data_IF_576762730649
#
_entry.id   IF_576762730649
#
_cell.length_a   1.000
_cell.length_b   1.000
_cell.length_c   1.000
_cell.angle_alpha   90.00
_cell.angle_beta   90.00
_cell.angle_gamma   90.00
#
_symmetry.space_group_name_H-M   'P 1'
#
loop_
_entity.id
_entity.type
_entity.pdbx_description
1 polymer ?
#
# COMPACT_ATOMS: atom_id res chain seq x y z
N UNK A 1 -6.83 -13.37 -1.80
CA UNK A 1 -6.11 -11.50 -2.43
C UNK A 1 -5.21 -11.33 -1.16
N UNK A 2 -5.51 -10.41 -0.31
CA UNK A 2 -3.95 -10.05 0.53
C UNK A 2 -2.99 -10.69 0.36
N UNK A 3 -2.56 -11.96 0.18
CA UNK A 3 -1.16 -12.47 0.35
C UNK A 3 -0.15 -11.43 -0.62
N UNK A 4 -0.45 -10.92 -1.45
CA UNK A 4 0.79 -10.11 -2.40
C UNK A 4 1.14 -8.57 -1.28
N UNK A 5 0.54 -8.06 -0.26
CA UNK A 5 0.49 -7.14 0.01
C UNK A 5 1.42 -7.45 1.37
N UNK A 6 1.77 -8.82 2.21
CA UNK A 6 1.56 -9.19 3.71
C UNK A 6 2.74 -9.22 4.01
N UNK A 7 4.01 -9.46 3.17
CA UNK A 7 5.29 -9.45 3.15
C UNK A 7 5.99 -8.10 4.18
N UNK A 8 5.90 -6.89 3.61
CA UNK A 8 6.17 -5.93 3.88
C UNK A 8 5.05 -5.19 5.46
N UNK A 9 3.87 -5.85 5.11
CA UNK A 9 3.18 -5.53 6.72
C UNK A 9 3.46 -6.52 7.81
N UNK A 10 3.70 -7.54 7.68
CA UNK A 10 4.14 -8.31 8.90
C UNK A 10 5.17 -8.03 9.45
N UNK A 11 6.33 -7.24 8.87
CA UNK A 11 7.51 -7.26 9.41
C UNK A 11 7.19 -5.66 10.38
N UNK A 12 5.72 -5.16 10.18
CA UNK A 12 5.85 -4.10 11.32
C UNK A 12 4.44 -4.09 12.06
N UNK A 13 3.41 -5.04 11.78
CA UNK A 13 2.47 -5.26 12.67
C UNK A 13 1.96 -6.81 12.79
N UNK A 14 1.54 -7.09 13.65
CA UNK A 14 0.56 -8.23 14.08
C UNK A 14 -0.51 -8.18 12.93
N UNK A 15 -0.27 -8.88 12.02
CA UNK A 15 -1.67 -8.89 10.81
C UNK A 15 -2.81 -10.16 10.98
N UNK A 16 -4.02 -9.52 11.49
CA UNK A 16 -5.30 -10.62 11.31
C UNK A 16 -6.30 -10.32 10.15
N UNK A 17 -6.65 -11.50 9.75
CA UNK A 17 -6.93 -11.90 8.61
C UNK A 17 -8.60 -12.11 9.06
N UNK A 18 -9.76 -11.82 8.54
CA UNK A 18 -10.93 -12.03 9.01
C UNK A 18 -11.57 -12.42 7.65
N UNK A 19 -12.04 -13.97 7.51
CA UNK A 19 -12.51 -14.35 6.38
C UNK A 19 -14.54 -13.95 6.80
N UNK A 20 -15.02 -13.64 5.59
CA UNK A 20 -16.64 -13.51 5.64
C UNK A 20 -16.88 -14.55 5.27
N UNK A 21 -18.80 -14.90 5.55
CA UNK A 21 -19.47 -15.79 5.64
C UNK A 21 -19.33 -16.27 4.25
N UNK A 22 -18.99 -17.80 4.34
CA UNK A 22 -18.93 -18.41 3.08
C UNK A 22 -17.65 -18.95 2.21
N UNK A 23 -16.72 -17.43 3.02
CA UNK A 23 -15.10 -17.46 1.97
C UNK A 23 -14.42 -18.08 2.90
N UNK A 24 -13.20 -19.13 2.30
CA UNK A 24 -12.76 -19.81 2.85
C UNK A 24 -12.42 -20.90 4.24
N UNK A 25 -13.87 -21.39 3.79
CA UNK A 25 -14.38 -22.60 4.95
C UNK A 25 -15.30 -21.85 6.62
N UNK A 26 -14.93 -20.47 6.20
CA UNK A 26 -16.20 -19.67 7.15
C UNK A 26 -17.32 -19.82 7.54
N UNK A 27 -17.53 -20.38 8.66
CA UNK A 27 -19.17 -20.57 9.07
C UNK A 27 -20.20 -19.84 8.20
N UNK A 28 -21.14 -20.60 7.76
CA UNK A 28 -22.32 -19.82 6.95
C UNK A 28 -23.69 -19.63 7.86
N UNK A 29 -24.07 -18.39 8.20
CA UNK A 29 -25.27 -18.21 9.28
C UNK A 29 -26.64 -18.57 8.46
N UNK A 30 -27.25 -19.17 8.83
CA UNK A 30 -29.32 -19.77 8.37
C UNK A 30 -29.61 -18.58 7.24
N UNK A 31 -30.37 -19.36 6.38
CA UNK A 31 -31.09 -18.44 5.42
C UNK A 31 -31.82 -17.48 5.99
N UNK A 32 -32.77 -18.37 6.66
CA UNK A 32 -33.65 -17.16 7.65
C UNK A 32 -33.23 -15.98 8.13
N UNK A 33 -32.22 -15.23 8.10
CA UNK A 33 -31.58 -14.22 9.07
C UNK A 33 -31.03 -13.46 7.86
N UNK A 34 -31.64 -12.60 7.37
CA UNK A 34 -30.72 -11.20 6.61
C UNK A 34 -29.46 -10.96 6.84
N UNK A 35 -28.36 -11.36 6.11
CA UNK A 35 -27.07 -10.29 6.89
C UNK A 35 -26.88 -8.85 6.46
N UNK A 36 -26.96 -8.66 7.49
CA UNK A 36 -26.17 -6.99 7.39
C UNK A 36 -24.82 -6.58 7.58
N UNK A 37 -24.50 -5.40 7.27
CA UNK A 37 -23.54 -5.10 7.98
C UNK A 37 -22.47 -4.77 8.78
N UNK A 38 -23.73 -4.60 9.74
CA UNK A 38 -23.24 -4.68 10.77
C UNK A 38 -23.15 -6.36 11.22
N UNK A 39 -23.78 -7.54 10.97
CA UNK A 39 -23.35 -8.50 11.25
C UNK A 39 -21.76 -9.17 10.46
N UNK A 40 -21.60 -8.47 9.68
CA UNK A 40 -20.02 -8.49 9.23
C UNK A 40 -18.83 -7.76 10.34
N UNK A 41 -19.48 -6.58 11.00
CA UNK A 41 -18.84 -5.58 11.60
C UNK A 41 -18.87 -6.67 12.85
N UNK A 42 -19.65 -7.36 13.44
CA UNK A 42 -19.48 -7.91 14.17
C UNK A 42 -18.53 -9.25 14.60
N UNK A 43 -18.70 -10.12 13.24
CA UNK A 43 -17.73 -11.03 13.09
C UNK A 43 -16.45 -10.57 13.50
N UNK A 44 -16.08 -9.32 12.40
CA UNK A 44 -14.84 -8.03 13.03
C UNK A 44 -14.72 -8.02 14.69
N UNK A 45 -15.68 -7.78 15.17
CA UNK A 45 -14.79 -7.45 16.66
C UNK A 45 -15.09 -9.04 17.11
N UNK A 46 -15.57 -10.10 17.13
CA UNK A 46 -15.46 -11.37 17.79
C UNK A 46 -13.95 -11.51 17.40
N UNK A 47 -13.78 -11.79 16.26
CA UNK A 47 -11.84 -12.37 15.42
C UNK A 47 -11.03 -10.91 16.51
N UNK A 48 -11.20 -9.80 16.88
CA UNK A 48 -10.54 -8.98 17.65
C UNK A 48 -10.25 -9.37 19.33
N UNK A 49 -11.80 -9.98 19.36
CA UNK A 49 -12.16 -10.46 20.92
C UNK A 49 -11.04 -11.60 21.38
N UNK A 50 -11.37 -12.28 20.53
CA UNK A 50 -10.51 -14.07 20.46
C UNK A 50 -9.24 -13.85 20.36
N UNK A 51 -9.03 -12.75 19.70
CA UNK A 51 -7.54 -12.50 19.55
C UNK A 51 -6.71 -11.71 20.36
N UNK A 52 -7.52 -11.19 21.93
CA UNK A 52 -7.37 -10.36 22.71
C UNK A 52 -6.72 -8.71 22.07
N UNK A 53 -7.07 -8.48 20.89
CA UNK A 53 -6.97 -7.14 20.56
C UNK A 53 -8.09 -6.44 21.08
N UNK A 54 -7.89 -5.61 21.89
CA UNK A 54 -8.79 -4.11 22.01
C UNK A 54 -8.99 -3.43 21.33
N UNK A 55 -7.75 -2.97 20.49
CA UNK A 55 -7.74 -1.91 19.60
C UNK A 55 -7.26 -2.08 18.27
N UNK A 56 -7.23 -1.85 17.01
CA UNK A 56 -6.81 -2.10 16.14
C UNK A 56 -7.28 -1.62 14.48
N UNK A 57 -6.01 -1.57 14.19
CA UNK A 57 -6.14 -0.44 12.57
C UNK A 57 -6.79 -1.40 11.64
N UNK A 58 -7.28 -0.71 10.88
CA UNK A 58 -8.44 -2.05 10.03
C UNK A 58 -7.98 -1.31 8.89
N UNK A 59 -7.66 -2.22 7.35
CA UNK A 59 -7.60 -2.32 5.88
C UNK A 59 -9.29 -3.34 5.41
N UNK A 60 -9.51 -2.61 3.95
CA UNK A 60 -10.54 -2.90 3.61
C UNK A 60 -10.81 -3.14 2.45
N UNK A 61 -10.95 -3.83 1.57
CA UNK A 61 -11.67 -3.72 -0.05
C UNK A 61 -12.92 -4.03 0.08
N UNK A 62 -13.53 -3.22 -1.02
CA UNK A 62 -14.67 -3.45 -1.58
C UNK A 62 -15.90 -3.43 -0.09
N UNK A 63 -16.25 -5.00 0.12
CA UNK A 63 -17.66 -5.28 1.20
C UNK A 63 -17.11 -5.05 2.59
N UNK A 64 -15.14 -5.50 2.54
CA UNK A 64 -14.54 -5.75 3.44
C UNK A 64 -14.17 -3.83 3.78
N UNK A 65 -13.88 -2.99 3.01
CA UNK A 65 -14.00 -1.71 3.07
C UNK A 65 -14.98 -0.81 3.63
N UNK A 66 -16.55 -1.12 3.17
CA UNK A 66 -17.78 -0.80 4.00
C UNK A 66 -18.52 -1.34 5.21
N UNK A 67 -17.65 -2.40 5.55
CA UNK A 67 -17.21 -3.75 7.10
C UNK A 67 -16.64 -2.41 8.14
N UNK A 68 -15.52 -1.83 7.82
CA UNK A 68 -14.38 -0.82 8.33
C UNK A 68 -14.76 0.21 8.45
N UNK A 69 -15.90 0.78 7.71
CA UNK A 69 -16.49 2.15 7.61
C UNK A 69 -17.44 2.19 8.62
N UNK A 70 -18.46 1.03 8.79
CA UNK A 70 -19.44 0.86 9.36
C UNK A 70 -18.74 0.50 10.82
N UNK A 71 -17.78 -0.15 11.08
CA UNK A 71 -16.89 -0.70 12.53
C UNK A 71 -16.21 0.67 12.65
N UNK A 72 -15.99 1.65 12.32
CA UNK A 72 -15.06 2.76 12.62
C UNK A 72 -16.61 3.72 13.00
N UNK A 73 -17.12 4.19 12.42
CA UNK A 73 -18.17 4.64 12.86
C UNK A 73 -18.88 4.73 13.99
N UNK A 74 -19.61 3.17 14.31
CA UNK A 74 -20.06 2.72 15.29
C UNK A 74 -19.50 2.37 16.46
N UNK A 75 -17.99 1.77 16.45
CA UNK A 75 -17.07 1.07 17.43
C UNK A 75 -15.83 1.99 17.48
N UNK A 76 -15.69 3.62 17.40
CA UNK A 76 -14.56 4.18 17.54
C UNK A 76 -13.63 3.87 18.15
N UNK A 77 -13.72 4.17 19.31
CA UNK A 77 -13.29 2.95 20.39
C UNK A 77 -12.26 1.49 20.14
N UNK A 78 -12.74 0.72 19.24
CA UNK A 78 -12.16 0.14 18.64
C UNK A 78 -10.90 0.40 17.14
N UNK A 79 -11.40 1.29 17.03
CA UNK A 79 -10.42 1.25 15.46
C UNK A 79 -9.20 2.39 15.83
N UNK A 80 -8.36 1.98 14.93
CA UNK A 80 -7.08 2.83 15.32
C UNK A 80 -7.14 3.96 13.75
N UNK A 81 -6.85 3.15 12.76
CA UNK A 81 -6.76 4.33 11.48
C UNK A 81 -7.18 3.57 10.25
N UNK A 82 -8.18 3.79 9.59
CA UNK A 82 -8.74 3.24 8.45
C UNK A 82 -8.12 3.06 7.32
N UNK A 83 -7.93 2.24 6.12
CA UNK A 83 -7.67 1.98 5.00
C UNK A 83 -8.79 1.42 4.03
N UNK A 84 -9.69 2.21 3.48
CA UNK A 84 -11.15 1.86 2.63
C UNK A 84 -10.74 1.81 0.97
N UNK A 85 -10.33 0.51 0.40
CA UNK A 85 -10.33 0.64 -0.58
C UNK A 85 -11.14 0.18 -1.39
N UNK A 86 -11.03 0.48 -3.10
CA UNK A 86 -11.95 0.40 -3.99
C UNK A 86 -13.21 -0.41 -3.60
N UNK A 87 -14.24 0.65 -3.30
CA UNK A 87 -15.40 0.57 -2.56
C UNK A 87 -16.00 1.48 -3.28
N UNK A 88 -17.98 1.63 -2.26
CA UNK A 88 -18.76 2.60 -2.24
C UNK A 88 -19.37 2.79 -0.97
N UNK A 89 -19.68 4.17 -0.74
CA UNK A 89 -20.59 4.21 0.83
C UNK A 89 -22.04 3.56 0.42
N UNK A 90 -22.60 3.33 -1.28
CA UNK A 90 -24.05 3.25 -1.35
C UNK A 90 -23.87 2.31 -2.45
N UNK A 91 -23.98 1.33 -2.28
CA UNK A 91 -24.19 -0.08 -3.47
C UNK A 91 -25.58 0.16 -4.43
N UNK A 92 -25.46 -0.30 -5.80
CA UNK A 92 -27.18 -0.44 -6.17
C UNK A 92 -27.95 -1.57 -5.74
N UNK A 93 -28.81 -1.41 -4.98
CA UNK A 93 -29.43 -1.96 -3.74
C UNK A 93 -29.81 -3.55 -4.88
N UNK A 94 -30.08 -3.03 -6.43
CA UNK A 94 -31.08 -4.45 -7.38
C UNK A 94 -29.62 -5.10 -7.71
N UNK A 95 -28.65 -4.19 -8.36
CA UNK A 95 -27.63 -4.96 -8.62
C UNK A 95 -27.41 -6.48 -7.35
N UNK A 96 -27.18 -6.31 -6.31
CA UNK A 96 -26.86 -7.30 -5.40
C UNK A 96 -28.49 -7.75 -5.12
N UNK A 97 -29.27 -7.41 -4.71
CA UNK A 97 -30.49 -8.38 -5.11
C UNK A 97 -30.74 -9.54 -6.02
N UNK A 98 -30.41 -9.10 -6.94
CA UNK A 98 -30.68 -9.71 -8.36
C UNK A 98 -29.59 -10.69 -8.70
N UNK A 99 -28.18 -10.46 -7.83
CA UNK A 99 -27.19 -11.02 -7.64
C UNK A 99 -27.01 -12.15 -6.73
N UNK A 100 -27.89 -11.81 -5.39
CA UNK A 100 -28.17 -12.55 -4.57
C UNK A 100 -28.91 -13.79 -4.96
N UNK A 101 -29.98 -13.33 -5.28
CA UNK A 101 -30.85 -14.59 -6.32
C UNK A 101 -30.24 -15.18 -7.13
N UNK A 102 -29.73 -14.97 -8.00
CA UNK A 102 -28.89 -15.65 -9.26
C UNK A 102 -27.91 -16.86 -8.62
N UNK A 103 -27.50 -16.42 -7.34
CA UNK A 103 -26.05 -16.71 -6.95
C UNK A 103 -26.79 -18.80 -6.10
N UNK A 104 -27.93 -17.71 -5.13
CA UNK A 104 -28.75 -18.84 -4.57
C UNK A 104 -29.93 -20.38 -5.62
N UNK A 105 -30.18 -19.87 -6.50
CA UNK A 105 -30.81 -20.65 -7.32
C UNK A 105 -29.67 -21.37 -8.36
N UNK A 106 -28.10 -20.95 -8.60
CA UNK A 106 -27.59 -21.40 -10.03
C UNK A 106 -25.93 -21.83 -9.30
N UNK A 107 -25.84 -21.17 -7.71
CA UNK A 107 -24.78 -21.90 -7.48
C UNK A 107 -23.81 -19.98 -7.73
N UNK A 108 -22.80 -20.28 -7.16
CA UNK A 108 -21.56 -18.57 -7.57
C UNK A 108 -21.21 -19.08 -9.36
N UNK A 109 -21.27 -20.23 -9.97
CA UNK A 109 -21.14 -20.07 -11.65
C UNK A 109 -22.00 -18.92 -11.85
N UNK A 110 -22.96 -18.50 -11.50
CA UNK A 110 -23.79 -17.66 -11.60
C UNK A 110 -22.98 -15.70 -12.16
N UNK A 111 -21.73 -16.06 -11.77
CA UNK A 111 -21.31 -14.68 -11.35
C UNK A 111 -19.98 -14.88 -11.72
N UNK A 112 -19.56 -16.10 -12.45
CA UNK A 112 -17.67 -16.40 -12.75
C UNK A 112 -17.51 -15.61 -13.39
N UNK A 113 -17.73 -14.63 -14.51
CA UNK A 113 -17.14 -13.74 -14.97
C UNK A 113 -16.60 -12.38 -14.27
N UNK A 114 -17.13 -12.21 -13.23
CA UNK A 114 -17.02 -10.95 -11.95
C UNK A 114 -15.17 -10.52 -12.01
N UNK A 115 -14.65 -11.59 -11.51
CA UNK A 115 -13.17 -11.45 -11.51
C UNK A 115 -12.45 -10.86 -12.85
N UNK A 116 -12.53 -11.43 -14.00
CA UNK A 116 -12.12 -11.18 -15.36
C UNK A 116 -12.82 -9.71 -16.00
N UNK A 117 -14.26 -9.43 -15.58
CA UNK A 117 -14.73 -8.43 -15.69
C UNK A 117 -14.56 -6.75 -15.24
N UNK A 118 -14.24 -6.98 -13.52
CA UNK A 118 -14.78 -6.05 -12.41
C UNK A 118 -13.31 -6.24 -11.60
N UNK A 119 -12.63 -7.20 -11.63
CA UNK A 119 -11.57 -7.07 -10.00
C UNK A 119 -9.98 -6.72 -11.13
N UNK A 120 -9.88 -6.94 -12.11
CA UNK A 120 -8.45 -7.07 -12.79
C UNK A 120 -8.30 -5.98 -14.09
N UNK A 121 -7.85 -5.30 -14.22
CA UNK A 121 -7.48 -4.51 -15.48
C UNK A 121 -7.07 -5.43 -16.85
N UNK A 122 -7.64 -5.04 -18.04
CA UNK A 122 -7.39 -6.49 -19.56
C UNK A 122 -5.64 -6.18 -19.28
N UNK A 123 -5.11 -5.11 -19.18
CA UNK A 123 -3.91 -5.17 -18.89
C UNK A 123 -3.29 -6.50 -18.18
N UNK A 124 -3.38 -6.32 -16.83
CA UNK A 124 -2.81 -6.86 -16.57
C UNK A 124 -3.43 -8.58 -16.34
N UNK A 125 -4.59 -8.75 -16.97
CA UNK A 125 -5.64 -10.12 -17.58
C UNK A 125 -4.05 -10.65 -18.51
N UNK A 126 -3.69 -10.03 -18.85
CA UNK A 126 -2.89 -10.41 -21.08
C UNK A 126 -1.20 -10.65 -20.35
N UNK A 127 -1.42 -9.46 -19.41
CA UNK A 127 0.45 -10.13 -18.28
C UNK A 127 0.34 -11.02 -18.13
N UNK A 128 -0.68 -11.17 -17.39
CA UNK A 128 -0.86 -12.67 -16.21
C UNK A 128 -1.82 -13.54 -16.94
N UNK A 129 -1.60 -14.29 -17.60
CA UNK A 129 -3.52 -14.86 -18.61
C UNK A 129 -3.46 -16.30 -16.90
N UNK A 130 -2.43 -16.51 -16.15
CA UNK A 130 -3.36 -17.28 -15.43
C UNK A 130 -4.04 -17.38 -13.96
N UNK A 131 -3.80 -15.59 -13.75
CA UNK A 131 -4.25 -14.93 -12.86
C UNK A 131 -5.88 -15.09 -12.93
N UNK A 132 -6.71 -14.48 -13.82
CA UNK A 132 -7.98 -14.61 -14.00
C UNK A 132 -8.46 -15.75 -13.41
N UNK A 133 -7.85 -17.00 -14.19
CA UNK A 133 -8.64 -18.45 -13.87
C UNK A 133 -8.34 -18.75 -12.39
N UNK A 134 -7.18 -17.94 -11.83
CA UNK A 134 -6.95 -18.28 -10.59
C UNK A 134 -7.72 -17.44 -9.37
N UNK A 135 -8.10 -16.38 -9.83
CA UNK A 135 -9.45 -15.43 -9.30
C UNK A 135 -10.70 -16.23 -9.81
N UNK A 136 -11.05 -16.73 -10.64
CA UNK A 136 -12.51 -17.66 -10.60
C UNK A 136 -12.31 -18.67 -9.91
N UNK A 137 -11.13 -19.55 -9.90
CA UNK A 137 -11.29 -20.32 -8.75
C UNK A 137 -11.57 -20.44 -7.32
N UNK A 138 -10.37 -19.31 -7.37
CA UNK A 138 -10.99 -18.54 -6.05
C UNK A 138 -12.84 -18.53 -5.60
N UNK A 139 -13.20 -17.55 -6.40
CA UNK A 139 -14.52 -17.45 -6.23
C UNK A 139 -15.71 -18.81 -6.45
N UNK A 140 -15.13 -19.52 -7.30
CA UNK A 140 -15.89 -20.45 -7.40
C UNK A 140 -15.85 -21.33 -6.16
N UNK A 141 -15.11 -21.06 -5.59
CA UNK A 141 -14.72 -22.24 -3.93
C UNK A 141 -15.57 -21.82 -2.57
N UNK A 142 -16.12 -20.25 -2.88
CA UNK A 142 -17.19 -19.71 -1.91
C UNK A 142 -18.23 -20.37 -1.71
N UNK A 143 -19.02 -20.48 -0.90
CA UNK A 143 -20.01 -21.27 -0.33
C UNK A 143 -21.33 -20.81 -1.02
N UNK A 144 -22.25 -20.89 -1.52
CA UNK A 144 -23.47 -19.81 -2.51
C UNK A 144 -24.27 -19.01 -1.38
N UNK A 145 -24.99 -19.95 -0.30
CA UNK A 145 -25.53 -18.93 0.74
C UNK A 145 -24.76 -17.58 1.52
N UNK A 146 -23.34 -17.91 1.90
CA UNK A 146 -22.22 -17.52 1.93
C UNK A 146 -22.06 -15.85 1.43
N UNK A 147 -22.17 -15.98 -0.11
CA UNK A 147 -21.89 -15.03 -0.91
C UNK A 147 -22.94 -14.22 -0.98
N UNK A 148 -24.56 -15.07 -1.17
CA UNK A 148 -25.65 -14.15 -1.35
C UNK A 148 -25.78 -13.03 -0.12
N UNK A 149 -25.75 -13.67 1.09
CA UNK A 149 -25.54 -13.06 2.33
C UNK A 149 -24.71 -11.80 2.10
N UNK A 150 -23.59 -12.05 1.73
CA UNK A 150 -22.81 -10.68 1.81
C UNK A 150 -23.52 -9.88 0.94
N UNK A 151 -24.16 -10.56 -0.36
CA UNK A 151 -24.92 -9.93 -1.14
C UNK A 151 -26.31 -8.78 -0.76
N UNK A 152 -26.86 -9.63 0.14
CA UNK A 152 -27.68 -9.01 1.04
C UNK A 152 -27.68 -7.76 2.23
N UNK A 153 -25.82 -8.15 2.75
CA UNK A 153 -25.90 -7.31 3.18
C UNK A 153 -25.29 -5.69 2.46
N UNK A 154 -25.02 -5.63 1.03
CA UNK A 154 -24.92 -4.72 0.74
C UNK A 154 -26.56 -3.99 -0.09
N UNK A 155 -27.42 -5.05 -0.65
CA UNK A 155 -28.31 -4.93 -1.08
C UNK A 155 -28.85 -3.54 0.19
N UNK A 156 -28.97 -3.75 1.23
CA UNK A 156 -29.90 -3.23 2.46
C UNK A 156 -28.71 -1.82 3.02
N UNK A 157 -27.43 -1.77 2.27
CA UNK A 157 -26.51 -0.57 3.04
C UNK A 157 -26.69 0.57 2.78
N UNK A 158 -26.59 1.76 3.06
CA UNK A 158 -26.46 3.56 2.94
C UNK A 158 -25.39 3.77 3.92
N UNK A 159 -23.84 4.18 3.71
CA UNK A 159 -23.24 4.86 4.73
C UNK A 159 -22.93 5.71 4.57
N UNK A 160 -23.47 6.96 3.54
CA UNK A 160 -23.83 8.12 3.53
C UNK A 160 -23.68 9.14 4.48
N UNK A 161 -24.54 8.41 5.25
CA UNK A 161 -24.84 9.48 6.86
C UNK A 161 -23.65 9.37 7.40
N UNK A 162 -23.01 7.83 7.72
CA UNK A 162 -22.24 7.33 8.64
C UNK A 162 -20.90 8.06 8.42
N UNK A 163 -20.71 8.13 7.27
CA UNK A 163 -18.87 8.76 6.88
C UNK A 163 -19.14 9.90 7.98
N UNK A 164 -19.69 10.90 8.30
CA UNK A 164 -19.51 12.21 9.20
C UNK A 164 -18.84 11.50 10.53
N UNK A 165 -19.19 10.02 10.98
CA UNK A 165 -19.04 9.68 12.75
C UNK A 165 -17.47 9.12 12.58
N UNK A 166 -17.16 8.91 11.23
CA UNK A 166 -15.54 8.29 11.41
C UNK A 166 -14.87 9.13 11.66
N UNK A 167 -14.24 9.45 13.28
CA UNK A 167 -13.38 9.47 13.92
C UNK A 167 -11.67 9.14 13.39
N UNK A 168 -11.79 8.07 12.59
CA UNK A 168 -10.77 7.39 12.74
C UNK A 168 -9.31 8.25 11.42
N UNK A 169 -8.92 8.45 11.68
CA UNK A 169 -7.88 8.81 10.28
C UNK A 169 -8.03 7.91 9.36
N UNK A 170 -8.58 8.51 8.17
CA UNK A 170 -8.90 7.70 6.84
C UNK A 170 -8.33 8.16 5.90
N UNK A 171 -7.81 6.56 5.03
CA UNK A 171 -6.98 6.62 3.59
C UNK A 171 -8.00 6.06 3.46
N UNK A 172 -8.52 6.77 1.31
CA UNK A 172 -9.20 6.00 0.90
C UNK A 172 -8.50 6.07 -0.15
N UNK A 173 -8.64 4.70 -1.06
CA UNK A 173 -7.87 4.71 -2.42
C UNK A 173 -8.90 4.02 -3.10
N UNK A 174 -8.81 4.07 -4.62
CA UNK A 174 -9.36 4.21 -5.90
C UNK A 174 -8.85 3.60 -6.67
N UNK A 175 -9.37 2.58 -7.28
CA UNK A 175 -8.59 1.98 -8.33
C UNK A 175 -8.59 2.99 -9.64
N UNK A 176 -8.48 3.83 -10.39
CA UNK A 176 -8.38 4.67 -11.52
C UNK A 176 -9.06 3.80 -12.59
N UNK A 177 -9.13 2.61 -12.86
CA UNK A 177 -9.58 1.68 -13.55
C UNK A 177 -10.75 0.68 -13.35
N UNK A 178 -11.43 1.20 -12.07
CA UNK A 178 -12.43 0.43 -11.36
C UNK A 178 -13.38 0.60 -12.29
N UNK A 179 -14.20 -0.28 -12.61
CA UNK A 179 -15.49 -0.51 -12.66
C UNK A 179 -17.00 -0.78 -12.21
N UNK A 180 -16.41 -1.17 -11.00
CA UNK A 180 -17.23 -1.56 -10.03
C UNK A 180 -17.58 -0.81 -9.09
N UNK A 181 -16.20 0.02 -8.52
CA UNK A 181 -16.50 1.28 -7.41
C UNK A 181 -15.83 2.17 -8.62
N UNK A 182 -16.53 3.34 -9.11
CA UNK A 182 -15.55 4.54 -9.83
C UNK A 182 -15.10 5.10 -8.77
N UNK A 183 -14.07 6.19 -9.46
CA UNK A 183 -13.30 6.96 -8.71
C UNK A 183 -14.24 7.89 -7.79
N UNK A 184 -15.06 8.57 -8.49
CA UNK A 184 -16.46 9.48 -8.05
C UNK A 184 -16.31 8.80 -6.88
N UNK A 185 -17.33 7.74 -6.28
CA UNK A 185 -17.72 7.02 -5.36
C UNK A 185 -16.35 6.84 -4.13
N UNK A 186 -15.23 6.64 -4.34
CA UNK A 186 -14.22 6.55 -3.62
C UNK A 186 -14.43 8.76 -3.30
N UNK A 187 -13.98 9.09 -3.91
CA UNK A 187 -13.99 10.64 -3.88
C UNK A 187 -15.35 10.93 -2.47
N UNK A 188 -16.68 10.86 -2.99
CA UNK A 188 -17.72 10.81 -1.84
C UNK A 188 -17.17 10.26 -0.47
N UNK A 189 -17.22 9.28 -0.52
CA UNK A 189 -16.26 8.38 1.35
C UNK A 189 -15.37 9.56 1.54
N UNK A 190 -14.67 10.08 0.72
CA UNK A 190 -13.53 11.03 1.33
C UNK A 190 -13.80 12.05 1.47
N UNK A 191 -14.77 12.90 0.97
CA UNK A 191 -15.36 13.55 1.34
C UNK A 191 -16.41 13.50 2.34
N UNK A 192 -16.78 12.59 2.56
CA UNK A 192 -17.62 12.88 3.99
C UNK A 192 -17.05 12.20 5.02
N UNK A 193 -15.66 12.07 5.38
CA UNK A 193 -14.70 11.81 6.33
C UNK A 193 -14.44 12.97 6.51
N UNK A 194 -14.22 13.60 7.70
CA UNK A 194 -13.06 14.48 8.09
C UNK A 194 -11.77 13.95 7.85
N UNK A 195 -10.76 15.12 7.36
CA UNK A 195 -9.34 14.81 7.39
C UNK A 195 -8.91 13.23 6.41
N UNK A 196 -9.87 12.93 5.76
CA UNK A 196 -9.87 11.85 4.95
C UNK A 196 -8.59 12.35 3.73
N UNK A 197 -7.85 11.06 3.39
CA UNK A 197 -7.16 11.18 2.07
C UNK A 197 -7.14 10.15 1.43
N UNK A 198 -7.47 10.81 0.16
CA UNK A 198 -7.75 9.82 -1.04
C UNK A 198 -6.55 9.87 -1.99
N UNK A 199 -6.77 8.66 -2.46
CA UNK A 199 -5.16 7.86 -3.46
C UNK A 199 -6.03 7.46 -4.62
N UNK A 200 -5.63 8.08 -5.87
CA UNK A 200 -6.07 7.18 -7.10
C UNK A 200 -4.80 6.51 -7.29
N UNK A 201 -4.70 5.18 -7.76
CA UNK A 201 -4.10 4.24 -8.27
C UNK A 201 -4.38 4.15 -9.38
N UNK A 202 -3.32 4.82 -10.03
CA UNK A 202 -3.09 4.04 -11.85
C UNK A 202 -2.93 2.68 -12.05
N UNK A 203 -3.52 2.30 -13.25
CA UNK A 203 -3.56 1.17 -13.57
C UNK A 203 -3.80 -0.10 -12.61
N UNK A 204 -5.70 0.72 -12.49
CA UNK A 204 -5.80 -0.58 -10.71
C UNK A 204 -7.20 -0.51 -10.77
N UNK A 205 -7.79 -1.55 -10.97
CA UNK A 205 -9.27 -2.23 -10.98
C UNK A 205 -9.67 -2.10 -9.62
N UNK A 206 -10.80 -2.80 -9.29
CA UNK A 206 -11.16 -3.13 -8.26
C UNK A 206 -10.11 -4.33 -6.94
N UNK A 207 -9.62 -4.92 -7.38
CA UNK A 207 -8.77 -5.45 -6.86
C UNK A 207 -7.20 -4.68 -6.37
N UNK A 208 -6.99 -3.94 -6.29
CA UNK A 208 -5.92 -3.09 -6.48
C UNK A 208 -4.79 -3.67 -5.55
N UNK A 209 -4.95 -4.33 -4.54
CA UNK A 209 -3.84 -5.21 -3.48
C UNK A 209 -3.19 -6.15 -4.34
N UNK A 210 -4.15 -6.75 -5.67
CA UNK A 210 -3.62 -7.58 -6.26
C UNK A 210 -2.82 -7.26 -7.77
N UNK A 211 -3.28 -5.98 -7.92
CA UNK A 211 -2.86 -5.64 -9.39
C UNK A 211 -1.49 -4.76 -8.64
N UNK A 212 -2.04 -3.53 -7.75
CA UNK A 212 -0.58 -3.11 -7.12
C UNK A 212 -0.16 -2.89 -5.29
N UNK A 213 0.48 -4.46 -5.63
CA UNK A 213 0.78 -4.87 -4.31
C UNK A 213 1.92 -3.99 -3.50
N UNK A 214 2.88 -3.70 -4.34
CA UNK A 214 4.00 -2.99 -3.89
C UNK A 214 3.32 -1.18 -3.63
N UNK A 215 2.55 -0.65 -4.16
CA UNK A 215 2.01 0.62 -4.28
C UNK A 215 0.78 0.44 -2.79
N UNK A 216 -0.08 -0.38 -2.47
CA UNK A 216 -0.72 -0.65 -1.55
C UNK A 216 -0.22 -0.73 -0.64
N UNK A 217 0.62 -1.95 0.12
CA UNK A 217 1.70 -2.09 0.94
C UNK A 217 2.17 -0.78 1.31
N UNK A 218 2.52 -0.02 0.42
CA UNK A 218 3.70 1.24 0.85
C UNK A 218 1.92 2.40 1.67
N UNK A 219 1.38 2.36 1.06
CA UNK A 219 0.38 3.11 1.33
C UNK A 219 -0.24 2.57 2.61
N UNK A 220 -0.57 1.79 3.09
CA UNK A 220 -1.34 1.05 4.28
C UNK A 220 -0.01 1.07 5.30
N UNK A 221 1.16 0.62 4.82
CA UNK A 221 2.53 1.03 5.79
C UNK A 221 2.38 2.62 6.22
N UNK A 222 2.50 3.62 5.32
CA UNK A 222 2.44 5.37 5.22
C UNK A 222 1.26 5.66 6.33
N UNK A 223 0.22 4.75 6.43
CA UNK A 223 -0.68 5.53 6.92
C UNK A 223 -1.37 5.22 8.22
N UNK A 224 -0.80 3.44 8.36
CA UNK A 224 -0.57 2.82 9.35
C UNK A 224 0.32 2.91 10.60
N UNK A 225 1.29 3.78 10.49
CA UNK A 225 2.61 4.34 11.30
C UNK A 225 2.01 5.58 11.94
N UNK A 226 2.21 4.79 13.64
CA UNK A 226 2.13 5.91 13.99
C UNK A 226 2.89 7.40 13.72
N UNK A 227 2.19 8.59 14.82
CA UNK A 227 2.38 9.71 14.56
C UNK A 227 3.71 10.04 15.40
N UNK A 228 4.37 10.74 13.80
CA UNK A 228 5.89 10.76 14.42
C UNK A 228 7.02 9.58 14.00
N UNK A 229 6.42 8.25 13.22
CA UNK A 229 7.10 7.12 13.00
C UNK A 229 7.72 7.63 11.34
N UNK A 230 9.31 7.60 11.70
CA UNK A 230 9.80 8.39 10.09
C UNK A 230 8.78 7.53 8.92
N UNK A 231 8.65 8.02 7.90
CA UNK A 231 7.81 7.65 6.51
C UNK A 231 9.26 6.30 6.48
N UNK A 232 8.74 5.46 5.61
CA UNK A 232 9.65 4.21 5.25
C UNK A 232 10.77 5.16 3.82
N UNK A 233 10.62 5.73 3.42
CA UNK A 233 11.66 6.49 2.69
C UNK A 233 12.49 7.27 3.99
N UNK A 234 12.74 7.69 5.15
CA UNK A 234 13.42 8.25 6.12
C UNK A 234 13.93 7.30 6.61
N UNK A 235 13.23 6.41 6.45
CA UNK A 235 14.50 4.91 7.36
C UNK A 235 15.41 4.81 6.64
N UNK A 236 14.95 4.69 5.03
CA UNK A 236 16.02 4.01 4.20
C UNK A 236 17.04 5.52 3.62
N UNK A 237 16.57 6.82 3.78
CA UNK A 237 17.13 7.88 3.62
C UNK A 237 18.64 7.78 4.40
N UNK A 238 18.20 7.88 6.43
CA UNK A 238 18.74 7.96 6.92
C UNK A 238 19.75 6.97 7.10
N UNK A 239 19.45 5.57 6.85
CA UNK A 239 20.30 4.47 6.98
C UNK A 239 21.51 4.31 5.77
N UNK A 240 21.32 5.54 4.62
CA UNK A 240 21.88 5.66 3.49
C UNK A 240 22.97 7.31 3.74
N UNK A 241 22.83 7.96 3.95
CA UNK A 241 23.04 9.30 4.07
C UNK A 241 23.28 9.90 5.79
N UNK A 242 23.09 9.29 6.64
CA UNK A 242 23.12 8.98 8.05
C UNK A 242 21.84 10.58 8.73
N UNK A 243 21.66 10.15 9.86
CA UNK A 243 20.62 11.11 10.84
C UNK A 243 21.15 12.25 10.88
N UNK A 244 22.42 12.86 11.24
CA UNK A 244 22.53 14.04 10.92
C UNK A 244 22.66 15.00 9.94
N UNK A 245 22.24 14.34 8.24
CA UNK A 245 22.38 14.83 7.48
C UNK A 245 20.53 15.17 7.33
N UNK A 246 19.99 14.51 7.52
CA UNK A 246 18.68 14.19 7.25
C UNK A 246 17.99 15.24 8.55
N UNK A 247 18.23 15.01 9.67
CA UNK A 247 17.74 16.56 10.75
C UNK A 247 18.24 17.14 10.14
N UNK A 248 19.20 17.80 9.36
CA UNK A 248 20.01 19.02 9.02
C UNK A 248 19.14 19.68 8.11
N UNK A 249 18.48 18.59 6.78
CA UNK A 249 17.74 18.65 6.11
C UNK A 249 16.23 19.24 6.59
N UNK A 250 15.61 18.58 7.43
CA UNK A 250 14.30 18.61 7.52
C UNK A 250 14.25 19.73 8.23
N UNK A 251 15.13 20.46 9.18
CA UNK A 251 14.99 21.66 10.10
C UNK A 251 15.46 22.72 8.84
N UNK A 252 16.42 22.35 7.74
CA UNK A 252 16.12 23.85 6.36
C UNK A 252 14.94 23.36 5.92
N UNK A 253 14.58 22.60 5.81
CA UNK A 253 12.79 22.66 4.67
C UNK A 253 11.88 23.84 5.19
N UNK A 254 11.75 24.18 4.38
CA UNK A 254 10.68 26.00 3.91
C UNK A 254 9.45 25.19 3.46
N UNK A 255 8.41 26.21 3.67
CA UNK A 255 7.34 25.87 2.55
C UNK A 255 7.85 26.16 1.19
N UNK A 256 8.60 26.67 0.62
CA UNK A 256 9.01 26.17 -0.82
C UNK A 256 9.72 24.92 -0.66
N UNK A 257 10.60 24.60 -0.15
CA UNK A 257 10.87 23.25 -0.54
C UNK A 257 10.84 21.93 -0.03
N UNK A 258 9.48 22.20 1.19
CA UNK A 258 8.27 21.05 1.37
C UNK A 258 8.10 19.76 0.29
N UNK A 259 7.68 20.38 -0.78
CA UNK A 259 6.86 19.72 -1.43
C UNK A 259 8.14 18.36 -2.28
N UNK A 260 9.17 19.06 -2.53
CA UNK A 260 10.32 18.35 -2.67
C UNK A 260 11.21 17.49 -1.86
N UNK A 261 11.08 17.65 -0.87
CA UNK A 261 11.66 17.47 -0.16
C UNK A 261 10.55 15.98 0.01
N UNK A 262 9.54 16.14 0.57
CA UNK A 262 8.31 15.11 0.71
C UNK A 262 8.60 14.30 -0.72
N UNK A 263 8.43 14.78 -1.68
CA UNK A 263 8.75 13.83 -3.16
C UNK A 263 10.23 13.30 -3.06
N UNK A 264 11.45 13.50 -2.65
CA UNK A 264 12.72 12.58 -2.65
C UNK A 264 12.45 11.85 -1.76
N UNK A 265 12.12 12.22 -0.46
CA UNK A 265 11.48 11.39 0.70
C UNK A 265 11.39 9.88 0.16
N UNK A 266 9.75 10.45 -0.31
CA UNK A 266 9.02 9.34 -0.97
C UNK A 266 9.84 8.62 -2.18
N UNK A 267 9.82 9.23 -3.33
CA UNK A 267 9.81 7.97 -4.99
C UNK A 267 12.22 7.87 -4.35
N UNK A 268 12.60 8.62 -4.38
CA UNK A 268 13.93 7.94 -3.92
C UNK A 268 14.50 6.97 -2.82
N UNK A 269 13.80 7.47 -1.52
CA UNK A 269 14.00 7.01 -0.35
C UNK A 269 13.04 5.77 0.15
N UNK A 270 12.13 5.89 -0.59
CA UNK A 270 10.77 5.17 -0.21
C UNK A 270 10.50 3.87 -1.01
N UNK A 271 10.68 4.54 -2.89
CA UNK A 271 10.10 3.51 -3.27
C UNK A 271 11.62 3.00 -4.48
N UNK A 272 12.15 3.63 -4.93
CA UNK A 272 13.34 3.15 -5.77
C UNK A 272 14.76 2.35 -5.07
N UNK A 273 15.38 2.87 -3.83
CA UNK A 273 16.10 2.58 -3.26
C UNK A 273 15.83 1.30 -2.25
N UNK A 274 14.40 0.83 -1.79
CA UNK A 274 14.42 -0.21 -1.49
C UNK A 274 13.58 -1.71 -2.53
N UNK A 275 13.54 -1.71 -3.37
CA UNK A 275 13.21 -2.37 -4.56
C UNK A 275 13.99 -3.39 -4.65
N UNK A 276 13.58 -4.66 -4.68
CA UNK A 276 13.97 -6.31 -5.16
C UNK A 276 15.22 -5.96 -6.69
N UNK A 277 16.03 -6.94 -6.32
CA UNK A 277 16.97 -6.92 -7.57
C UNK A 277 18.43 -6.33 -7.51
N UNK A 278 18.47 -5.20 -6.89
CA UNK A 278 19.71 -4.48 -6.20
C UNK A 278 19.84 -4.28 -4.89
N UNK A 279 20.67 -4.41 -3.85
CA UNK A 279 20.68 -4.15 -2.91
C UNK A 279 22.02 -2.81 -2.90
N UNK A 280 21.71 -1.95 -1.09
CA UNK A 280 22.16 -1.04 -1.06
C UNK A 280 23.90 -0.61 -1.57
N UNK A 281 24.37 -1.83 -1.57
CA UNK A 281 25.79 -1.49 -1.59
C UNK A 281 25.86 -1.46 -3.82
N UNK A 282 25.34 -2.18 -3.85
CA UNK A 282 25.31 -2.11 -5.64
C UNK A 282 24.59 -0.78 -6.31
N UNK A 283 24.06 -0.33 -5.62
CA UNK A 283 22.92 1.30 -6.08
C UNK A 283 24.17 2.60 -5.62
N UNK A 284 24.76 2.24 -4.47
CA UNK A 284 25.89 3.27 -4.39
C UNK A 284 26.88 3.14 -4.90
N UNK A 285 27.34 2.27 -5.64
CA UNK A 285 28.01 2.09 -7.02
C UNK A 285 28.27 2.71 -8.17
N UNK A 286 26.83 2.37 -8.80
CA UNK A 286 25.74 2.87 -9.64
C UNK A 286 25.78 4.96 -9.37
N UNK A 287 25.47 4.84 -8.09
CA UNK A 287 25.12 6.54 -7.87
C UNK A 287 26.11 6.89 -7.75
N UNK A 288 27.52 6.58 -7.25
CA UNK A 288 28.45 7.26 -7.34
C UNK A 288 28.98 7.31 -8.81
N UNK A 289 28.85 6.52 -9.52
CA UNK A 289 29.25 6.75 -10.92
C UNK A 289 28.82 7.11 -11.72
N UNK A 290 27.47 7.83 -11.89
CA UNK A 290 26.55 8.47 -12.58
C UNK A 290 26.68 10.01 -11.87
N UNK A 291 27.32 10.20 -10.32
CA UNK A 291 27.43 11.74 -9.95
C UNK A 291 28.53 12.10 -10.32
N UNK A 292 29.76 11.10 -10.89
CA UNK A 292 30.95 11.58 -11.16
C UNK A 292 30.59 11.79 -12.90
N UNK A 293 30.07 11.05 -13.47
CA UNK A 293 29.35 11.32 -14.80
C UNK A 293 29.00 12.98 -14.88
N UNK A 294 28.00 12.90 -13.96
CA UNK A 294 27.38 14.28 -13.84
C UNK A 294 28.59 15.64 -13.83
N UNK A 295 29.46 15.24 -12.98
CA UNK A 295 29.96 16.51 -12.13
C UNK A 295 28.95 17.03 -11.63
N UNK A 296 28.33 15.92 -10.51
CA UNK A 296 27.81 16.54 -9.68
C UNK A 296 28.27 16.16 -8.01
N UNK A 297 29.69 17.34 -7.99
CA UNK A 297 30.60 17.52 -6.62
C UNK A 297 29.74 17.56 -5.44
N UNK A 298 28.50 18.20 -5.28
CA UNK A 298 27.66 18.72 -4.00
C UNK A 298 27.16 17.86 -3.46
N UNK A 299 27.15 16.74 -4.34
CA UNK A 299 26.35 15.68 -3.46
C UNK A 299 27.51 14.19 -3.46
N UNK A 300 28.27 14.50 -4.55
CA UNK A 300 28.78 13.44 -4.45
C UNK A 300 29.96 12.67 -3.13
N UNK A 301 30.37 13.80 -2.08
CA UNK A 301 30.90 13.68 -0.67
C UNK A 301 29.84 12.84 -0.04
N UNK A 302 28.88 13.57 0.04
CA UNK A 302 27.61 12.40 0.78
C UNK A 302 27.38 10.92 0.76
N UNK A 303 27.58 11.02 -0.80
CA UNK A 303 27.14 9.21 -1.21
C UNK A 303 28.13 8.57 -1.31
N UNK A 304 29.69 9.26 -0.71
CA UNK A 304 30.97 8.30 -0.64
C UNK A 304 30.24 8.05 0.50
N UNK A 305 30.14 8.74 1.83
CA UNK A 305 29.83 8.69 2.74
C UNK A 305 28.77 7.31 3.03
N UNK A 306 27.68 7.67 2.11
CA UNK A 306 26.43 6.19 2.17
C UNK A 306 26.86 5.20 1.26
N UNK A 307 28.26 5.35 0.75
CA UNK A 307 28.78 4.00 -0.30
C UNK A 307 29.63 3.06 1.02
N UNK A 308 30.33 4.17 1.92
CA UNK A 308 30.92 3.23 2.92
C UNK A 308 29.77 2.32 4.32
N UNK A 309 28.82 3.04 4.68
CA UNK A 309 27.82 2.76 5.41
C UNK A 309 26.83 1.19 4.91
N UNK A 310 26.64 1.63 3.72
CA UNK A 310 26.18 0.61 2.51
C UNK A 310 27.37 -0.55 2.49
N UNK A 311 28.39 -0.34 3.02
CA UNK A 311 29.27 -1.83 3.10
C UNK A 311 30.44 -1.47 1.74
N UNK A 312 30.30 -0.86 1.33
CA UNK A 312 31.91 -0.67 0.60
C UNK A 312 32.77 -0.16 1.11
N UNK A 313 33.91 -0.79 0.95
CA UNK A 313 35.06 -0.70 1.23
C UNK A 313 36.14 1.53 0.58
N UNK A 314 36.99 1.27 1.00
CA UNK A 314 37.80 2.66 0.11
C UNK A 314 38.38 2.13 -0.85
N UNK A 315 38.69 1.13 -0.82
CA UNK A 315 39.44 0.07 -2.22
C UNK A 315 38.37 0.05 -3.12
N UNK A 316 37.06 -0.65 -3.40
CA UNK A 316 35.89 -0.43 -3.64
C UNK A 316 35.30 0.70 -4.41
N UNK A 317 35.29 1.79 -3.32
CA UNK A 317 35.08 2.70 -4.00
C UNK A 317 36.26 3.84 -4.87
N UNK A 318 37.46 3.26 -4.35
CA UNK A 318 38.57 3.28 -5.56
C UNK A 318 38.43 3.28 -6.79
N UNK A 319 37.96 1.66 -6.98
CA UNK A 319 38.04 1.21 -8.07
C UNK A 319 36.46 1.14 -9.35
N UNK A 320 35.80 1.65 -8.63
CA UNK A 320 34.46 2.58 -9.05
C UNK A 320 34.65 4.00 -9.64
N UNK A 321 35.95 4.56 -9.00
CA UNK A 321 35.97 6.35 -9.75
C UNK A 321 37.11 5.76 -10.72
N UNK A 322 37.91 4.86 -10.68
CA UNK A 322 38.58 4.29 -11.65
C UNK A 322 38.10 3.90 -12.84
N UNK A 323 36.88 3.11 -12.64
CA UNK A 323 35.90 2.68 -13.92
C UNK A 323 35.26 3.75 -14.51
N UNK A 324 35.12 4.49 -13.71
CA UNK A 324 34.02 5.50 -14.48
C UNK A 324 35.25 6.92 -15.15
N UNK A 325 36.45 6.60 -14.71
CA UNK A 325 37.06 7.78 -15.41
C UNK A 325 37.38 7.01 -17.19
N UNK A 326 37.11 5.83 -17.43
CA UNK A 326 37.15 5.83 -18.70
C UNK A 326 36.45 5.91 -19.47
N UNK A 327 34.99 6.50 -18.74
CA UNK A 327 34.12 6.63 -19.67
C UNK A 327 33.47 8.48 -18.98
N UNK A 328 33.78 8.51 -18.10
CA UNK A 328 33.49 10.10 -17.52
C UNK A 328 34.70 11.09 -18.30
N UNK A 329 36.08 10.47 -17.97
CA UNK A 329 37.26 11.57 -18.68
C UNK A 329 37.70 11.44 -16.95
N UNK A 330 39.31 11.60 -17.76
CA UNK A 330 40.41 11.98 -16.38
C UNK A 330 40.22 13.02 -15.54
N UNK A 331 39.62 14.53 -15.72
CA UNK A 331 39.45 15.45 -15.54
C UNK A 331 38.19 15.60 -14.28
N UNK A 332 36.96 14.85 -14.56
CA UNK A 332 35.90 14.61 -13.58
C UNK A 332 36.51 13.34 -12.61
N UNK A 333 37.01 12.08 -12.92
CA UNK A 333 37.78 11.63 -12.05
C UNK A 333 39.11 11.84 -11.12
N UNK A 334 39.83 12.51 -11.18
CA UNK A 334 40.74 13.74 -10.53
C UNK A 334 39.84 13.97 -9.45
N UNK A 335 38.75 14.91 -9.91
CA UNK A 335 37.84 15.19 -8.93
C UNK A 335 36.85 14.65 -8.30
N UNK A 336 36.66 13.79 -8.64
CA UNK A 336 36.06 12.60 -7.36
C UNK A 336 36.80 12.21 -6.76
N UNK A 337 38.27 11.84 -7.21
CA UNK A 337 39.34 11.26 -6.18
C UNK A 337 39.73 12.22 -4.91
N UNK A 338 39.46 13.59 -5.53
CA UNK A 338 40.43 14.34 -4.43
C UNK A 338 39.10 14.27 -3.42
N UNK A 339 37.58 14.58 -3.32
CA UNK A 339 36.84 15.11 -2.62
C UNK A 339 36.26 13.28 -1.96
N UNK A 340 36.78 12.62 -2.79
CA UNK A 340 36.48 10.47 -1.73
C UNK A 340 37.74 11.05 -0.69
N UNK A 341 39.54 11.29 -1.45
CA UNK A 341 40.35 10.97 -0.23
C UNK A 341 39.81 12.27 0.88
N UNK A 342 39.21 13.40 0.62
CA UNK A 342 38.77 14.46 2.18
C UNK A 342 37.96 13.72 2.72
N UNK A 343 37.03 13.28 2.12
CA UNK A 343 35.64 12.21 2.95
C UNK A 343 36.12 10.98 3.55
N UNK A 344 37.61 10.03 3.18
CA UNK A 344 38.10 9.09 3.62
C UNK A 344 39.31 9.35 4.63
N UNK A 345 39.57 10.31 4.73
CA UNK A 345 40.35 11.13 5.89
C UNK A 345 39.67 11.56 6.98
N UNK A 346 38.33 12.08 7.20
CA UNK A 346 37.67 12.47 8.36
C UNK A 346 36.75 11.47 8.92
N UNK A 347 36.79 9.70 8.22
CA UNK A 347 36.22 9.14 8.57
C UNK A 347 37.65 8.22 9.69
N UNK A 348 36.46 7.98 11.07
CA UNK A 348 37.09 7.19 12.08
C UNK A 348 37.80 5.70 11.48
N UNK A 349 39.06 5.29 11.78
CA UNK A 349 39.19 3.96 11.62
C UNK A 349 38.43 2.63 12.00
#
# INVERSE_FOLDING_TARGET
MWAPCLGPLVERFRVIRVELPGHDGSVTAPRATPCTLGDLADRVLAVLDQAGVGRAHVAGVSIGAMTALWLAARHPARVGRIAALCTTAHPDPERYRSRAAAVRDRGVAAVADVPRALWITPALAERDPALPAALEAMQAGVDPEGYAQCCDALATTDLRPELARVAAPALVVAGADDPAAPPDQLREIADGIAGARLVLLDHAAHLAPVERPGAVARLLLDHLAAPGTPAAGDVTRRAVLGDAHVDAAAAATTGFTAAFQDFITRYAWGEVWPRPGLGRRERSIATLAVLVTLGAEHELALHVRGALRNGLTPDEIGEVLLHTALYAGLPRANRAFAIAREVLAEMPD
#
